data_IF_461593735428
#
_entry.id   IF_461593735428
#
_cell.length_a   1.000
_cell.length_b   1.000
_cell.length_c   1.000
_cell.angle_alpha   90.00
_cell.angle_beta   90.00
_cell.angle_gamma   90.00
#
_symmetry.space_group_name_H-M   'P 1'
#
loop_
_entity.id
_entity.type
_entity.pdbx_description
1 polymer ?
#
# COMPACT_ATOMS: atom_id res chain seq x y z
N UNK A 1 -7.14 20.93 -17.93
CA UNK A 1 -5.81 20.49 -17.47
C UNK A 1 -5.98 20.05 -15.93
N UNK A 2 -5.11 19.04 -15.51
CA UNK A 2 -4.96 18.24 -14.45
C UNK A 2 -3.74 18.14 -13.92
N UNK A 3 -3.71 18.79 -12.59
CA UNK A 3 -2.62 18.59 -11.95
C UNK A 3 -1.41 17.62 -11.53
N UNK A 4 -2.30 16.37 -11.38
CA UNK A 4 -1.81 15.40 -11.14
C UNK A 4 -2.60 14.28 -12.05
N UNK A 5 -1.88 13.12 -12.49
CA UNK A 5 -2.12 12.27 -14.06
C UNK A 5 -2.16 10.96 -12.93
N UNK A 6 -2.90 9.98 -12.65
CA UNK A 6 -2.55 8.79 -12.04
C UNK A 6 -2.56 7.99 -13.01
N UNK A 7 -1.98 6.76 -13.54
CA UNK A 7 -1.82 5.78 -14.16
C UNK A 7 -2.32 4.17 -13.49
N UNK A 8 -3.62 3.71 -13.60
CA UNK A 8 -3.82 2.22 -12.96
C UNK A 8 -4.91 2.69 -12.05
N UNK A 9 -5.42 1.59 -11.67
CA UNK A 9 -6.55 1.43 -10.62
C UNK A 9 -6.37 0.71 -9.14
N UNK A 10 -5.18 0.11 -9.02
CA UNK A 10 -5.37 -0.92 -7.95
C UNK A 10 -5.05 0.23 -6.77
N UNK A 11 -4.67 -0.53 -5.99
CA UNK A 11 -4.36 0.02 -4.08
C UNK A 11 -3.76 1.31 -4.55
N UNK A 12 -1.90 1.36 -5.37
CA UNK A 12 -1.31 2.39 -5.19
C UNK A 12 -1.98 3.45 -5.92
N UNK A 13 -2.42 3.22 -6.90
CA UNK A 13 -2.99 4.21 -7.51
C UNK A 13 -4.19 5.15 -6.83
N UNK A 14 -4.99 4.42 -6.60
CA UNK A 14 -5.93 5.24 -5.00
C UNK A 14 -5.36 6.00 -4.45
N UNK A 15 -4.55 5.31 -3.51
CA UNK A 15 -3.83 6.00 -2.43
C UNK A 15 -3.28 7.23 -2.76
N UNK A 16 -2.41 7.15 -4.32
CA UNK A 16 -1.76 8.78 -4.91
C UNK A 16 -2.91 9.88 -5.11
N UNK A 17 -3.92 8.67 -6.08
CA UNK A 17 -5.25 9.55 -6.61
C UNK A 17 -5.46 10.69 -5.00
N UNK A 18 -6.39 9.91 -4.38
CA UNK A 18 -6.30 10.58 -2.53
C UNK A 18 -5.78 11.40 -2.25
N UNK A 19 -4.28 11.16 -1.83
CA UNK A 19 -3.58 12.12 -1.29
C UNK A 19 -3.57 13.11 -1.82
N UNK A 20 -3.03 12.92 -3.51
CA UNK A 20 -3.34 14.32 -4.06
C UNK A 20 -4.15 15.56 -4.06
N UNK A 21 -5.74 14.56 -3.74
CA UNK A 21 -6.92 15.34 -3.58
C UNK A 21 -7.01 15.87 -2.30
N UNK A 22 -6.36 15.51 -1.47
CA UNK A 22 -6.60 15.44 0.41
C UNK A 22 -5.19 17.08 0.22
N UNK A 23 -4.47 17.06 -1.30
CA UNK A 23 -3.38 17.93 -1.05
C UNK A 23 -4.15 19.08 -1.98
N UNK A 24 -5.24 19.16 -2.11
CA UNK A 24 -6.10 20.64 -3.45
C UNK A 24 -5.68 20.46 -4.75
N UNK A 25 -4.92 19.20 -4.63
CA UNK A 25 -4.65 19.18 -6.44
C UNK A 25 -5.93 18.33 -7.35
N UNK A 26 -5.97 18.94 -8.79
CA UNK A 26 -7.17 17.90 -9.36
C UNK A 26 -6.16 16.73 -9.84
N UNK A 27 -7.14 15.86 -10.24
CA UNK A 27 -6.45 14.32 -10.39
C UNK A 27 -7.29 13.47 -11.92
N UNK A 28 -6.53 12.94 -12.66
CA UNK A 28 -7.24 12.62 -13.51
C UNK A 28 -6.75 10.99 -12.96
N UNK A 29 -7.77 10.04 -13.51
CA UNK A 29 -7.04 8.50 -13.00
C UNK A 29 -7.36 7.75 -14.02
N UNK A 30 -6.83 7.42 -15.02
CA UNK A 30 -6.58 6.05 -16.11
C UNK A 30 -6.45 4.90 -16.00
N UNK A 31 -8.13 4.09 -15.91
CA UNK A 31 -7.42 2.44 -16.07
C UNK A 31 -7.78 1.55 -17.34
N UNK A 32 -6.79 1.27 -17.83
CA UNK A 32 -6.79 -0.14 -18.88
C UNK A 32 -7.92 -0.91 -18.66
N UNK A 33 -7.97 -1.83 -17.93
CA UNK A 33 -9.08 -2.49 -17.55
C UNK A 33 -10.19 -2.75 -17.81
N UNK A 34 -11.55 -2.98 -18.43
CA UNK A 34 -12.54 -3.10 -18.11
C UNK A 34 -13.55 -2.90 -16.85
N UNK A 35 -14.51 -2.61 -16.80
CA UNK A 35 -14.74 -1.82 -15.48
C UNK A 35 -14.55 -2.87 -13.74
N UNK A 36 -15.21 -4.51 -15.00
CA UNK A 36 -15.43 -5.53 -14.29
C UNK A 36 -13.84 -6.34 -13.75
N UNK A 37 -13.06 -5.68 -14.42
CA UNK A 37 -11.59 -6.30 -14.14
C UNK A 37 -10.94 -5.47 -13.56
N UNK A 38 -11.39 -4.03 -13.06
CA UNK A 38 -10.49 -2.87 -12.94
C UNK A 38 -9.56 -3.22 -11.36
N UNK A 39 -8.80 -2.46 -11.24
CA UNK A 39 -8.23 -2.96 -9.83
C UNK A 39 -7.16 -3.64 -9.62
N UNK A 40 -6.60 -4.38 -10.93
CA UNK A 40 -5.07 -5.24 -10.92
C UNK A 40 -5.31 -6.19 -9.87
N UNK A 41 -4.07 -6.95 -9.20
CA UNK A 41 -3.80 -7.44 -8.07
C UNK A 41 -5.00 -6.93 -6.54
N UNK A 42 -5.10 -5.57 -6.65
CA UNK A 42 -5.31 -5.50 -5.59
C UNK A 42 -6.82 -5.70 -5.32
N UNK A 43 -7.99 -6.43 -6.52
CA UNK A 43 -8.81 -6.69 -6.51
C UNK A 43 -8.98 -8.46 -5.73
N UNK A 44 -7.63 -8.71 -5.99
CA UNK A 44 -7.53 -10.70 -5.17
C UNK A 44 -7.05 -10.27 -4.18
N UNK A 45 -6.57 -9.32 -3.29
CA UNK A 45 -6.28 -9.18 -2.05
C UNK A 45 -7.28 -8.52 -1.09
N UNK A 46 -6.86 -9.39 -0.19
CA UNK A 46 -8.00 -9.23 1.56
C UNK A 46 -7.06 -9.01 2.67
N UNK A 47 -5.80 -9.45 2.25
CA UNK A 47 -5.11 -9.27 3.42
C UNK A 47 -3.87 -7.40 3.73
N UNK A 48 -3.70 -6.92 4.31
CA UNK A 48 -2.69 -6.04 4.50
C UNK A 48 -1.62 -6.72 5.86
N UNK A 49 -0.35 -6.23 5.40
CA UNK A 49 0.41 -6.33 6.04
C UNK A 49 1.06 -4.97 6.50
N UNK A 50 0.95 -4.56 8.36
CA UNK A 50 1.41 -3.80 8.92
C UNK A 50 2.06 -4.27 9.77
N UNK A 51 3.05 -3.43 10.26
CA UNK A 51 3.71 -3.17 11.66
C UNK A 51 3.30 -2.98 12.46
N UNK A 52 3.22 -3.77 13.88
CA UNK A 52 2.55 -3.00 14.92
C UNK A 52 3.30 -3.04 16.24
N UNK A 53 3.01 -2.73 17.28
CA UNK A 53 4.20 -2.72 18.61
C UNK A 53 3.75 -3.67 19.65
N UNK A 54 2.01 -3.66 19.60
CA UNK A 54 1.03 -4.42 20.42
C UNK A 54 0.18 -4.97 20.06
N UNK A 55 -0.28 -5.82 20.69
CA UNK A 55 -2.02 -6.92 20.05
C UNK A 55 -3.22 -5.67 20.08
N UNK A 56 -3.52 -5.84 18.42
CA UNK A 56 -4.54 -5.52 17.93
C UNK A 56 -5.75 -5.56 17.50
N UNK A 57 -7.23 -5.65 17.55
CA UNK A 57 -8.34 -6.05 17.50
C UNK A 57 -8.44 -7.63 17.18
N UNK A 58 -7.52 -8.58 15.93
CA UNK A 58 -7.88 -9.56 15.89
C UNK A 58 -6.30 -10.02 15.62
N UNK A 59 -5.30 -8.89 16.04
CA UNK A 59 -3.70 -9.67 16.26
C UNK A 59 -3.24 -9.67 17.29
N UNK A 60 -2.75 -11.08 17.70
CA UNK A 60 -2.41 -11.06 19.20
C UNK A 60 -0.99 -10.99 19.78
N UNK A 61 -0.63 -10.86 18.54
CA UNK A 61 1.26 -10.39 19.24
C UNK A 61 1.69 -8.87 18.58
N UNK A 62 3.08 -8.54 18.61
CA UNK A 62 3.58 -7.46 17.92
C UNK A 62 4.15 -8.02 16.28
N UNK A 63 4.21 -6.94 16.06
CA UNK A 63 5.17 -7.34 14.79
C UNK A 63 5.76 -6.02 14.16
N UNK A 64 7.47 -6.13 14.45
CA UNK A 64 7.95 -4.99 14.46
C UNK A 64 9.06 -4.64 13.22
N UNK A 65 9.68 -3.74 12.67
CA UNK A 65 10.18 -3.22 11.25
C UNK A 65 11.37 -5.14 11.02
N UNK A 66 11.76 -5.32 11.97
CA UNK A 66 12.87 -6.10 11.92
C UNK A 66 12.15 -7.83 11.67
N UNK A 67 11.18 -8.40 12.05
CA UNK A 67 10.35 -9.08 11.50
C UNK A 67 10.00 -9.34 10.32
N UNK A 68 9.36 -7.97 10.12
CA UNK A 68 8.47 -7.55 8.55
C UNK A 68 9.69 -7.71 7.66
N UNK A 69 10.96 -7.06 7.75
CA UNK A 69 12.14 -6.88 7.02
C UNK A 69 12.45 -8.16 6.67
N UNK A 70 12.70 -9.18 7.38
CA UNK A 70 13.24 -11.02 7.68
C UNK A 70 11.76 -11.92 6.70
N UNK A 71 10.31 -11.51 7.07
CA UNK A 71 9.60 -12.03 6.38
C UNK A 71 9.61 -11.55 5.33
N UNK A 72 9.54 -10.13 4.29
CA UNK A 72 9.71 -9.72 2.95
C UNK A 72 11.67 -10.67 2.41
N UNK A 73 12.56 -10.11 2.91
CA UNK A 73 13.97 -11.09 2.37
C UNK A 73 14.12 -12.69 2.19
N UNK A 74 12.88 -13.01 3.14
CA UNK A 74 12.59 -14.82 3.14
C UNK A 74 11.82 -14.78 1.87
N UNK A 75 10.80 -14.18 1.92
CA UNK A 75 9.79 -14.18 0.93
C UNK A 75 10.48 -14.31 -0.36
N UNK A 76 11.08 -13.28 -0.87
CA UNK A 76 11.38 -12.76 -2.07
C UNK A 76 13.20 -13.49 -1.98
N UNK A 77 13.97 -14.08 -1.09
CA UNK A 77 15.11 -15.01 -1.38
C UNK A 77 16.10 -13.73 -1.74
N UNK A 78 16.01 -12.32 -1.27
CA UNK A 78 16.79 -11.68 -0.69
C UNK A 78 16.76 -10.59 -2.43
N UNK A 79 15.95 -10.60 -3.14
CA UNK A 79 15.87 -9.78 -4.35
C UNK A 79 15.12 -8.58 -4.10
N UNK A 80 15.35 -7.74 -3.51
CA UNK A 80 14.46 -6.41 -3.01
C UNK A 80 15.29 -5.29 -2.96
N UNK A 81 14.69 -3.92 -3.32
CA UNK A 81 15.16 -2.63 -3.25
C UNK A 81 15.28 -2.33 -1.92
N UNK A 82 16.19 -2.42 -0.82
CA UNK A 82 16.16 -2.15 0.26
C UNK A 82 15.58 -0.66 1.05
N UNK A 83 16.09 0.19 0.19
CA UNK A 83 15.53 1.59 0.14
C UNK A 83 13.86 1.60 0.25
N UNK A 84 13.61 0.96 -0.99
CA UNK A 84 12.14 0.94 -1.15
C UNK A 84 11.04 0.13 -0.16
N UNK A 85 12.00 -0.99 0.21
CA UNK A 85 11.72 -2.03 1.07
C UNK A 85 10.85 -1.08 2.23
N UNK A 86 12.18 -0.46 3.08
CA UNK A 86 11.97 0.28 4.28
C UNK A 86 10.94 1.71 4.28
N UNK A 87 10.80 2.15 2.80
CA UNK A 87 9.70 3.11 2.46
C UNK A 87 8.50 2.57 2.14
N UNK A 88 8.13 1.37 2.47
CA UNK A 88 7.01 0.35 2.54
C UNK A 88 6.87 0.04 3.64
N UNK A 89 7.87 -0.45 4.74
CA UNK A 89 7.62 -1.10 5.66
C UNK A 89 7.51 0.05 7.06
N UNK A 90 7.70 0.82 6.82
CA UNK A 90 8.31 1.85 8.39
C UNK A 90 6.90 2.51 8.17
N UNK A 91 6.34 3.16 7.02
CA UNK A 91 4.90 3.59 7.52
C UNK A 91 3.92 2.77 7.28
N UNK A 92 3.98 1.21 7.09
CA UNK A 92 2.72 0.59 7.33
C UNK A 92 1.96 0.46 9.13
N UNK A 93 2.91 0.90 9.45
CA UNK A 93 2.22 0.90 11.04
C UNK A 93 0.89 1.91 10.93
N UNK A 94 0.71 2.51 10.09
CA UNK A 94 -0.19 3.84 10.13
C UNK A 94 -1.30 3.69 8.70
N UNK A 95 -0.72 2.71 8.02
CA UNK A 95 -1.62 2.42 6.70
C UNK A 95 -2.85 1.94 6.95
N UNK A 96 -3.62 1.47 7.58
CA UNK A 96 -4.45 0.89 8.06
C UNK A 96 -5.65 1.92 8.30
N UNK A 97 -5.19 3.58 9.07
CA UNK A 97 -5.94 4.36 9.50
C UNK A 97 -6.26 5.29 8.74
N UNK A 98 -5.47 4.75 7.54
CA UNK A 98 -5.78 6.23 6.09
C UNK A 98 -6.24 5.25 5.10
N UNK A 99 -6.66 4.39 5.36
CA UNK A 99 -8.34 3.63 4.63
C UNK A 99 -9.33 3.37 4.99
N UNK A 100 -9.96 3.79 6.18
CA UNK A 100 -11.10 4.29 6.37
C UNK A 100 -11.98 5.39 6.08
#
# INVERSE_FOLDING_TARGET
>A
MVDVLVIGGGNAALCAALTAREAGASVLLLEAAPREWRGGNSQHTRNLRCMHDAPQDVLVESYPEEEFWQDLWRVNDGNSNDALALLVIRPSSHCRHGMR
#
